data_IF_131603871795
#
_entry.id   IF_131603871795
#
_cell.length_a   1.000
_cell.length_b   1.000
_cell.length_c   1.000
_cell.angle_alpha   90.00
_cell.angle_beta   90.00
_cell.angle_gamma   90.00
#
_symmetry.space_group_name_H-M   'P 1'
#
loop_
_entity.id
_entity.type
_entity.pdbx_description
1 polymer ?
#
# COMPACT_ATOMS: atom_id res chain seq x y z
N UNK A 1 -13.12 -36.18 -2.78
CA UNK A 1 -12.45 -35.66 -2.65
C UNK A 1 -10.96 -35.36 -1.28
N UNK A 2 -10.35 -36.02 -1.52
CA UNK A 2 -9.86 -36.36 -0.06
C UNK A 2 -8.85 -34.88 0.17
N UNK A 3 -8.89 -34.08 1.31
CA UNK A 3 -7.60 -33.30 1.21
C UNK A 3 -6.69 -33.83 2.08
N UNK A 4 -5.42 -33.96 1.21
CA UNK A 4 -4.21 -34.00 1.78
C UNK A 4 -3.74 -33.93 3.16
N UNK A 5 -3.04 -34.32 3.74
CA UNK A 5 -2.69 -33.59 4.77
C UNK A 5 -1.64 -33.05 4.75
N UNK A 6 -2.22 -31.07 5.26
CA UNK A 6 -1.07 -30.38 5.17
C UNK A 6 0.05 -30.76 6.06
N UNK A 7 1.32 -30.87 4.99
CA UNK A 7 2.43 -31.07 5.65
C UNK A 7 3.02 -30.46 6.87
N UNK A 8 2.73 -31.12 8.20
CA UNK A 8 3.08 -30.18 8.85
C UNK A 8 4.55 -29.92 9.14
N UNK A 9 5.12 -28.57 8.44
CA UNK A 9 6.23 -27.85 8.61
C UNK A 9 6.80 -28.10 10.00
N UNK A 10 7.73 -28.84 10.42
CA UNK A 10 8.65 -29.18 11.47
C UNK A 10 9.80 -28.07 11.25
N UNK A 11 9.53 -27.29 12.20
CA UNK A 11 10.28 -25.57 11.99
C UNK A 11 11.62 -26.75 13.52
N UNK A 12 12.96 -26.59 12.57
CA UNK A 12 13.68 -26.59 13.48
C UNK A 12 14.19 -25.21 13.93
N UNK A 13 14.20 -24.87 15.03
CA UNK A 13 15.01 -23.58 15.59
C UNK A 13 16.60 -23.20 15.01
N UNK A 14 17.10 -24.75 14.93
CA UNK A 14 18.83 -24.96 14.76
C UNK A 14 18.90 -24.59 12.88
N UNK A 15 18.12 -24.61 12.32
CA UNK A 15 18.09 -24.46 11.22
C UNK A 15 17.99 -23.35 10.47
N UNK A 16 19.31 -21.91 9.81
CA UNK A 16 18.90 -21.23 9.32
C UNK A 16 17.86 -20.58 8.41
N UNK A 17 17.65 -21.60 7.43
CA UNK A 17 17.01 -21.74 6.06
C UNK A 17 15.41 -21.41 7.13
N UNK A 18 15.35 -22.34 8.24
CA UNK A 18 13.40 -22.46 8.83
C UNK A 18 13.38 -21.40 9.58
N UNK A 19 14.57 -20.25 10.30
CA UNK A 19 14.34 -19.12 10.38
C UNK A 19 14.21 -17.97 9.72
N UNK A 20 14.44 -17.63 8.46
CA UNK A 20 13.97 -17.41 7.20
C UNK A 20 12.83 -17.36 7.46
N UNK A 21 12.53 -18.91 6.95
CA UNK A 21 10.90 -19.10 6.19
C UNK A 21 10.07 -18.37 7.39
N UNK A 22 10.16 -18.78 8.54
CA UNK A 22 9.36 -18.00 9.88
C UNK A 22 9.18 -16.93 9.96
N UNK A 23 10.51 -15.64 9.64
CA UNK A 23 10.66 -14.43 9.76
C UNK A 23 9.29 -14.26 8.42
N UNK A 24 9.57 -14.72 7.46
CA UNK A 24 8.83 -14.67 5.57
C UNK A 24 7.19 -14.38 6.34
N UNK A 25 6.87 -16.14 7.06
CA UNK A 25 5.99 -15.81 7.23
C UNK A 25 4.73 -14.91 8.12
N UNK A 26 6.22 -13.79 9.69
CA UNK A 26 5.41 -13.58 10.40
C UNK A 26 5.38 -11.53 9.39
N UNK A 27 6.64 -11.39 8.19
CA UNK A 27 6.29 -10.65 7.70
C UNK A 27 4.78 -10.81 6.90
N UNK A 28 4.50 -11.62 6.32
CA UNK A 28 3.56 -11.38 5.71
C UNK A 28 2.29 -11.40 6.56
N UNK A 29 2.29 -12.27 7.76
CA UNK A 29 1.11 -11.86 8.59
C UNK A 29 0.89 -10.36 9.14
N UNK A 30 2.43 -9.49 9.17
CA UNK A 30 2.10 -8.37 9.87
C UNK A 30 1.50 -7.46 8.55
N UNK A 31 2.18 -7.24 7.94
CA UNK A 31 1.54 -6.85 6.61
C UNK A 31 -0.15 -6.90 6.42
N UNK A 32 -0.28 -8.26 6.16
CA UNK A 32 -2.32 -8.66 6.57
C UNK A 32 -2.94 -7.86 7.12
N UNK A 33 -2.30 -7.58 8.37
CA UNK A 33 -3.16 -7.48 9.48
C UNK A 33 -2.86 -6.07 9.52
N UNK A 34 -2.15 -5.00 9.21
CA UNK A 34 -1.67 -3.39 9.20
C UNK A 34 -2.85 -3.45 8.06
N UNK A 35 -2.47 -4.23 7.48
CA UNK A 35 -3.16 -3.69 5.75
C UNK A 35 -5.10 -3.77 6.20
N UNK A 36 -5.18 -4.62 6.87
CA UNK A 36 -6.85 -5.05 7.08
C UNK A 36 -6.95 -4.22 7.82
N UNK A 37 -6.46 -3.46 8.73
CA UNK A 37 -6.55 -2.75 9.67
C UNK A 37 -7.13 -0.95 9.17
N UNK A 38 -5.71 -0.92 8.33
CA UNK A 38 -6.08 0.15 7.72
C UNK A 38 -7.36 0.08 6.40
N UNK A 39 -7.36 -0.91 5.96
CA UNK A 39 -8.95 -0.72 4.83
C UNK A 39 -9.96 -0.82 5.46
N UNK A 40 -10.13 -1.34 7.11
CA UNK A 40 -11.38 -1.11 7.85
C UNK A 40 -11.13 0.66 8.18
N UNK A 41 -10.40 1.35 8.90
CA UNK A 41 -10.54 2.94 8.93
C UNK A 41 -10.83 3.41 7.77
N UNK A 42 -9.75 3.17 6.68
CA UNK A 42 -10.20 3.56 5.11
C UNK A 42 -11.03 3.75 4.85
N UNK A 43 -12.09 2.88 5.04
CA UNK A 43 -13.36 2.49 4.45
C UNK A 43 -14.44 3.38 5.53
N UNK A 44 -14.17 3.53 6.90
CA UNK A 44 -15.00 4.09 7.29
C UNK A 44 -14.65 5.28 7.26
N UNK A 45 -13.70 5.79 7.07
CA UNK A 45 -13.22 7.61 6.88
C UNK A 45 -13.53 7.70 5.52
N UNK A 46 -13.76 7.41 4.13
CA UNK A 46 -14.04 7.77 2.86
C UNK A 46 -15.50 7.73 3.11
N UNK A 47 -16.52 6.48 3.98
CA UNK A 47 -18.22 6.46 4.33
C UNK A 47 -18.44 8.33 4.51
N UNK A 48 -17.61 8.23 6.24
CA UNK A 48 -18.32 8.86 7.16
C UNK A 48 -17.78 10.13 6.82
N UNK A 49 -16.54 10.77 6.50
CA UNK A 49 -15.59 11.96 6.61
C UNK A 49 -15.65 12.48 5.18
N UNK A 50 -15.73 11.78 4.27
CA UNK A 50 -15.41 12.47 3.08
C UNK A 50 -17.02 12.52 2.08
N UNK A 51 -17.82 12.07 2.90
CA UNK A 51 -19.05 12.16 1.94
C UNK A 51 -19.76 12.97 0.98
N UNK A 52 -19.06 14.30 1.16
CA UNK A 52 -19.92 15.67 0.35
C UNK A 52 -18.93 16.03 -0.22
N UNK A 53 -17.49 15.51 -0.89
CA UNK A 53 -16.71 16.05 -1.73
C UNK A 53 -15.71 15.26 -2.50
N UNK A 54 -15.44 14.26 -2.14
CA UNK A 54 -14.40 12.89 -2.48
C UNK A 54 -15.54 12.05 -3.73
N UNK A 55 -14.32 12.23 -4.61
CA UNK A 55 -14.55 12.04 -6.32
C UNK A 55 -14.55 10.59 -6.33
N UNK A 56 -14.56 9.71 -7.74
CA UNK A 56 -14.91 8.55 -7.97
C UNK A 56 -13.60 7.78 -8.05
N UNK A 57 -12.15 8.61 -7.42
CA UNK A 57 -10.92 7.95 -7.59
C UNK A 57 -10.29 7.50 -6.24
N UNK A 58 -10.67 7.81 -4.70
CA UNK A 58 -10.38 7.29 -3.66
C UNK A 58 -10.39 5.81 -3.48
N UNK A 59 -11.35 4.89 -4.91
CA UNK A 59 -11.58 3.36 -4.84
C UNK A 59 -9.99 2.71 -5.05
N UNK A 60 -9.32 3.71 -5.66
CA UNK A 60 -8.03 3.30 -6.00
C UNK A 60 -6.76 2.92 -4.85
N UNK A 61 -7.13 3.56 -3.87
CA UNK A 61 -7.07 3.46 -2.90
C UNK A 61 -7.28 1.76 -1.88
N UNK A 62 -7.95 1.99 -1.97
CA UNK A 62 -8.72 0.84 -1.04
C UNK A 62 -8.60 -0.50 -2.01
N UNK A 63 -8.85 -0.67 -3.34
CA UNK A 63 -7.95 -1.98 -3.95
C UNK A 63 -6.85 -1.85 -3.85
N UNK A 64 -5.96 -0.98 -3.68
CA UNK A 64 -4.62 -0.96 -3.63
C UNK A 64 -4.53 -1.71 -2.06
N UNK A 65 -4.71 -1.28 -1.07
CA UNK A 65 -4.76 -1.73 0.58
C UNK A 65 -5.39 -3.33 0.60
N UNK A 66 -6.84 -3.57 -0.59
CA UNK A 66 -6.94 -4.82 -0.63
C UNK A 66 -5.56 -5.35 -1.31
N UNK A 67 -5.13 -5.29 -2.58
CA UNK A 67 -4.45 -5.88 -3.11
C UNK A 67 -3.06 -6.53 -2.10
N UNK A 68 -2.87 -5.49 -1.05
CA UNK A 68 -1.65 -6.19 -0.37
C UNK A 68 -2.12 -6.86 0.80
N UNK A 69 -3.37 -7.18 0.92
CA UNK A 69 -4.04 -8.22 1.81
C UNK A 69 -4.38 -9.89 0.89
N UNK A 70 -4.10 -9.44 -0.27
CA UNK A 70 -4.52 -10.56 -1.11
C UNK A 70 -2.70 -10.97 -1.57
N UNK A 71 -1.56 -9.79 -1.19
CA UNK A 71 -0.40 -10.30 -1.33
C UNK A 71 0.22 -11.04 0.01
N UNK A 72 -0.17 -10.16 1.05
CA UNK A 72 -0.23 -11.41 2.23
C UNK A 72 -0.64 -13.09 2.40
N UNK A 73 -2.07 -12.81 1.71
CA UNK A 73 -2.52 -14.82 1.81
C UNK A 73 -1.85 -15.37 0.69
N UNK A 74 -1.81 -14.89 -0.27
CA UNK A 74 -0.61 -15.47 -1.38
C UNK A 74 0.49 -15.67 -0.60
N UNK A 75 1.28 -14.52 -0.40
CA UNK A 75 2.44 -14.74 0.59
C UNK A 75 2.43 -16.10 1.20
N UNK A 76 1.43 -16.20 2.53
CA UNK A 76 1.60 -16.95 3.32
C UNK A 76 0.47 -18.41 2.58
N UNK A 77 0.60 -18.40 1.61
CA UNK A 77 0.25 -19.61 0.72
C UNK A 77 1.42 -20.28 -0.02
N UNK A 78 2.09 -19.56 -0.23
CA UNK A 78 3.02 -19.63 -0.92
C UNK A 78 4.12 -20.48 -0.10
N UNK A 79 4.31 -20.23 1.15
CA UNK A 79 5.25 -20.68 2.24
C UNK A 79 4.95 -22.09 2.29
N UNK A 80 3.20 -22.34 2.89
CA UNK A 80 2.33 -23.53 2.99
C UNK A 80 2.07 -24.69 2.32
N UNK A 81 2.00 -24.53 0.89
CA UNK A 81 1.38 -25.10 0.07
C UNK A 81 2.70 -25.41 -1.16
N UNK A 82 3.54 -24.87 -1.51
CA UNK A 82 5.03 -24.70 -1.55
C UNK A 82 4.77 -24.86 -3.21
N UNK A 83 3.71 -23.84 -4.04
CA UNK A 83 3.41 -24.09 -5.06
C UNK A 83 4.00 -23.04 -6.39
N UNK A 84 4.64 -23.30 -6.89
CA UNK A 84 5.07 -22.59 -7.83
C UNK A 84 4.11 -21.29 -8.19
N UNK A 85 2.96 -21.60 -9.10
CA UNK A 85 2.13 -20.57 -9.42
C UNK A 85 1.45 -19.68 -8.49
N UNK A 86 1.79 -19.85 -7.01
CA UNK A 86 1.24 -19.23 -6.15
C UNK A 86 2.61 -18.47 -5.87
N UNK A 87 3.69 -18.58 -5.48
CA UNK A 87 4.70 -17.74 -5.85
C UNK A 87 4.50 -16.55 -7.07
N UNK A 88 4.14 -16.84 -8.42
CA UNK A 88 4.18 -16.06 -9.65
C UNK A 88 2.56 -15.07 -9.12
N UNK A 89 1.74 -15.80 -8.70
CA UNK A 89 0.83 -14.84 -7.85
C UNK A 89 1.37 -13.67 -7.01
N UNK A 90 1.91 -13.84 -6.18
CA UNK A 90 2.39 -13.06 -5.20
C UNK A 90 3.36 -11.94 -5.77
N UNK A 91 4.51 -12.21 -6.85
CA UNK A 91 4.59 -11.21 -7.61
C UNK A 91 3.89 -10.18 -8.34
N UNK A 92 2.27 -10.57 -8.66
CA UNK A 92 1.55 -10.05 -9.18
C UNK A 92 0.66 -9.22 -8.07
N UNK A 93 0.43 -9.57 -6.94
CA UNK A 93 -0.62 -9.14 -5.57
C UNK A 93 0.51 -7.89 -5.34
N UNK A 94 1.80 -8.12 -4.94
CA UNK A 94 2.37 -6.66 -4.99
C UNK A 94 2.55 -5.88 -5.94
N UNK A 95 2.75 -5.97 -6.91
CA UNK A 95 2.23 -4.86 -8.34
C UNK A 95 1.16 -4.45 -7.86
N UNK A 96 0.43 -4.81 -7.97
CA UNK A 96 -1.37 -4.66 -8.44
C UNK A 96 -1.06 -3.60 -7.03
N UNK A 97 -0.40 -3.83 -5.37
CA UNK A 97 -0.43 -2.81 -4.60
C UNK A 97 0.04 -1.85 -5.01
N UNK A 98 1.08 -2.05 -4.93
CA UNK A 98 2.35 -0.51 -5.92
C UNK A 98 1.61 0.44 -6.99
N UNK A 99 0.74 -0.16 -7.62
CA UNK A 99 0.48 0.55 -8.89
C UNK A 99 -1.01 1.17 -8.25
N UNK A 100 -1.65 0.15 -7.61
CA UNK A 100 -3.85 1.08 -7.34
C UNK A 100 -2.89 2.15 -6.32
N UNK A 101 -1.64 1.92 -5.52
CA UNK A 101 -1.14 3.13 -4.65
C UNK A 101 -0.83 4.31 -5.46
N UNK A 102 0.22 3.88 -6.52
CA UNK A 102 0.26 4.83 -7.02
C UNK A 102 -0.86 5.75 -7.78
N UNK A 103 -1.94 4.81 -8.20
CA UNK A 103 -3.07 5.80 -8.90
C UNK A 103 -3.44 6.82 -7.80
N UNK A 104 -3.89 5.77 -6.96
CA UNK A 104 -4.56 6.91 -5.38
C UNK A 104 -4.10 7.55 -5.26
N UNK A 105 -2.70 7.85 -5.33
CA UNK A 105 -2.31 9.18 -4.91
C UNK A 105 -2.01 10.38 -6.15
N UNK A 106 -1.54 9.60 -6.93
CA UNK A 106 -2.16 10.46 -8.40
C UNK A 106 -3.29 11.40 -8.50
N UNK A 107 -4.39 10.71 -8.21
CA UNK A 107 -5.86 11.18 -7.76
C UNK A 107 -6.05 12.29 -6.97
N UNK A 108 -5.49 11.96 -5.94
CA UNK A 108 -5.54 12.60 -4.46
C UNK A 108 -4.81 13.72 -5.11
N UNK A 109 -3.29 14.00 -5.76
CA UNK A 109 -2.82 15.01 -6.30
C UNK A 109 -3.98 16.12 -6.91
N UNK A 110 -4.49 15.33 -8.18
CA UNK A 110 -5.69 16.41 -8.66
C UNK A 110 -7.01 16.75 -8.16
N UNK A 111 -7.26 15.79 -7.07
CA UNK A 111 -8.25 16.51 -6.56
C UNK A 111 -8.40 17.24 -5.46
N UNK A 112 -8.94 18.80 -5.71
CA UNK A 112 -8.53 19.92 -5.34
C UNK A 112 -9.61 21.01 -5.20
N UNK A 113 -10.42 21.70 -4.51
CA UNK A 113 -11.38 22.27 -4.58
C UNK A 113 -10.75 23.66 -4.98
N UNK A 114 -11.18 24.42 -6.37
CA UNK A 114 -11.27 25.68 -6.85
C UNK A 114 -9.85 25.66 -7.76
N UNK A 115 -9.25 24.36 -8.07
CA UNK A 115 -7.88 24.63 -8.84
C UNK A 115 -8.46 24.45 -10.13
N UNK A 116 -9.14 25.18 -11.04
CA UNK A 116 -9.62 25.30 -12.18
C UNK A 116 -7.94 25.48 -13.33
N UNK A 117 -7.20 25.77 -12.64
CA UNK A 117 -5.72 26.01 -13.45
C UNK A 117 -4.50 24.32 -12.99
N UNK A 118 -4.97 23.14 -12.72
CA UNK A 118 -4.50 22.44 -12.86
C UNK A 118 -5.10 21.45 -13.99
N UNK A 119 -5.07 21.79 -15.43
CA UNK A 119 -5.23 20.71 -16.69
C UNK A 119 -4.49 19.14 -16.51
N UNK A 120 -5.00 18.61 -16.27
CA UNK A 120 -4.99 16.93 -15.77
C UNK A 120 -3.95 16.66 -17.40
N UNK A 121 -2.95 16.72 -17.63
CA UNK A 121 -1.86 16.30 -18.43
C UNK A 121 -1.86 15.08 -18.84
N UNK A 122 -2.93 14.04 -18.82
CA UNK A 122 -3.49 13.00 -18.92
C UNK A 122 -5.06 13.00 -19.03
N UNK A 123 -5.61 13.06 -19.69
CA UNK A 123 -6.96 12.78 -19.77
C UNK A 123 -7.32 11.01 -18.93
N UNK A 124 -8.43 11.27 -17.88
CA UNK A 124 -8.59 10.37 -16.61
C UNK A 124 -8.77 9.05 -17.49
N UNK A 125 -9.19 8.68 -18.81
CA UNK A 125 -9.61 7.34 -19.38
C UNK A 125 -8.29 6.77 -19.64
N UNK A 126 -6.80 7.62 -19.75
CA UNK A 126 -5.58 7.14 -19.55
C UNK A 126 -4.93 5.94 -18.17
N UNK A 127 -6.16 6.47 -17.10
CA UNK A 127 -5.57 5.29 -15.71
C UNK A 127 -6.48 4.52 -16.06
N UNK A 128 -7.18 4.22 -16.65
CA UNK A 128 -7.93 2.81 -16.93
C UNK A 128 -7.46 2.12 -18.13
N UNK A 129 -6.51 2.97 -19.24
CA UNK A 129 -5.86 2.35 -19.97
C UNK A 129 -5.18 1.89 -19.71
N UNK A 130 -4.18 2.35 -18.77
CA UNK A 130 -3.12 1.61 -17.93
C UNK A 130 -3.02 0.64 -17.07
N UNK A 131 -4.08 0.92 -15.96
CA UNK A 131 -4.86 -0.67 -15.42
C UNK A 131 -5.21 -1.21 -16.23
N UNK A 132 -5.84 -1.57 -17.47
CA UNK A 132 -6.21 -2.35 -18.57
C UNK A 132 -4.82 -3.25 -19.03
N UNK A 133 -4.08 -2.60 -19.21
CA UNK A 133 -2.62 -3.17 -19.91
C UNK A 133 -1.82 -3.39 -18.95
N UNK A 134 -1.81 -2.99 -17.92
CA UNK A 134 -1.11 -3.57 -16.68
C UNK A 134 -1.63 -5.00 -16.31
N UNK A 135 -3.21 -5.15 -16.13
CA UNK A 135 -3.58 -6.51 -16.14
C UNK A 135 -3.60 -7.38 -17.60
N UNK A 136 -3.20 -6.98 -18.66
CA UNK A 136 -2.95 -7.59 -19.57
C UNK A 136 -1.83 -8.40 -19.70
N UNK A 137 -0.79 -7.41 -19.19
CA UNK A 137 0.81 -7.43 -18.95
C UNK A 137 0.83 -8.69 -17.71
N UNK A 138 0.07 -8.22 -17.01
CA UNK A 138 -0.07 -9.57 -15.71
C UNK A 138 0.27 -10.71 -16.19
N UNK A 139 -1.48 -10.81 -16.49
CA UNK A 139 -1.62 -11.71 -17.35
C UNK A 139 -1.03 -12.79 -18.89
N UNK A 140 -0.74 -11.97 -19.31
CA UNK A 140 0.24 -12.44 -20.06
C UNK A 140 1.28 -13.26 -19.27
N UNK A 141 2.34 -12.18 -18.41
CA UNK A 141 3.58 -12.54 -17.69
C UNK A 141 3.31 -14.05 -17.15
N UNK A 142 1.61 -14.59 -16.32
CA UNK A 142 1.84 -15.21 -15.55
C UNK A 142 1.36 -16.73 -16.66
N UNK A 143 0.64 -16.72 -17.57
CA UNK A 143 0.80 -17.71 -18.89
C UNK A 143 1.76 -18.34 -19.66
N UNK A 144 2.60 -17.37 -19.85
CA UNK A 144 3.35 -17.94 -20.77
C UNK A 144 5.11 -17.45 -20.21
N UNK A 145 5.12 -17.19 -19.40
CA UNK A 145 6.78 -17.29 -18.58
C UNK A 145 8.03 -17.08 -19.82
N UNK A 146 8.60 -16.06 -19.92
CA UNK A 146 9.86 -16.03 -20.94
C UNK A 146 10.88 -15.44 -20.23
N UNK A 147 12.08 -15.28 -20.55
CA UNK A 147 13.01 -14.51 -20.01
C UNK A 147 12.92 -12.85 -20.35
N UNK A 148 12.07 -12.60 -21.01
CA UNK A 148 11.97 -10.73 -21.99
C UNK A 148 10.63 -10.71 -20.77
N UNK A 149 9.82 -11.33 -20.18
CA UNK A 149 8.70 -11.04 -19.06
C UNK A 149 9.22 -10.33 -17.84
N UNK A 150 10.48 -10.89 -17.16
CA UNK A 150 11.05 -10.64 -16.14
C UNK A 150 11.46 -9.45 -16.61
N UNK A 151 11.96 -9.01 -17.74
CA UNK A 151 12.73 -7.32 -18.13
C UNK A 151 11.46 -6.63 -18.30
N UNK A 152 10.32 -6.40 -18.37
CA UNK A 152 9.44 -5.75 -18.76
C UNK A 152 8.50 -5.76 -17.31
N UNK A 153 8.55 -6.83 -16.39
CA UNK A 153 7.79 -6.88 -14.88
C UNK A 153 8.80 -5.95 -14.27
N UNK A 154 10.36 -6.14 -14.34
CA UNK A 154 11.21 -5.04 -13.48
C UNK A 154 11.43 -4.10 -14.42
N UNK A 155 10.92 -3.38 -15.28
CA UNK A 155 10.64 -2.06 -16.09
C UNK A 155 9.16 -1.44 -15.28
N UNK A 156 8.23 -2.23 -15.07
CA UNK A 156 6.40 -1.81 -14.67
C UNK A 156 7.65 -1.39 -13.12
N UNK A 157 8.07 -2.04 -12.92
CA UNK A 157 8.30 -2.27 -11.30
C UNK A 157 9.14 -0.56 -10.92
N UNK A 158 10.02 -0.79 -11.56
CA UNK A 158 10.53 0.79 -11.57
C UNK A 158 9.93 1.68 -11.90
N UNK A 159 8.90 1.80 -12.46
CA UNK A 159 8.55 3.16 -13.51
C UNK A 159 7.21 3.56 -12.46
N UNK A 160 6.54 2.39 -11.97
CA UNK A 160 5.55 2.76 -11.17
C UNK A 160 6.02 3.21 -9.68
N UNK A 161 7.14 2.52 -8.89
CA UNK A 161 7.78 2.64 -8.21
C UNK A 161 7.90 4.53 -7.85
N UNK A 162 9.11 4.69 -8.96
CA UNK A 162 9.19 6.40 -8.93
C UNK A 162 7.77 7.62 -9.47
N UNK A 163 7.25 7.04 -10.26
CA UNK A 163 5.45 7.13 -10.27
C UNK A 163 4.96 7.48 -8.65
N UNK A 164 4.88 6.55 -8.13
CA UNK A 164 4.11 6.76 -7.00
C UNK A 164 5.26 7.60 -6.00
N UNK A 165 6.41 7.32 -5.41
CA UNK A 165 7.22 8.45 -4.94
C UNK A 165 6.90 9.98 -5.51
N UNK A 166 7.02 10.14 -6.85
CA UNK A 166 7.03 11.46 -7.16
C UNK A 166 5.46 12.23 -7.24
N UNK A 167 4.61 11.50 -7.08
CA UNK A 167 3.52 12.09 -6.98
C UNK A 167 3.07 11.95 -5.27
N UNK A 168 3.40 10.92 -4.52
CA UNK A 168 3.36 11.42 -3.17
C UNK A 168 4.18 12.81 -2.28
N UNK A 169 5.33 12.83 -2.69
CA UNK A 169 5.98 14.15 -2.33
C UNK A 169 5.43 15.15 -2.60
N UNK A 170 4.69 15.46 -4.18
CA UNK A 170 3.82 16.66 -5.02
C UNK A 170 2.63 17.19 -4.25
N UNK A 171 1.83 15.37 -3.71
CA UNK A 171 0.05 15.74 -3.26
C UNK A 171 0.86 16.40 -1.61
N UNK A 172 1.59 16.12 -1.12
CA UNK A 172 2.02 17.01 0.05
C UNK A 172 2.09 18.01 0.02
N UNK A 173 2.82 18.00 -0.96
CA UNK A 173 3.37 19.68 -1.10
C UNK A 173 2.19 20.74 -0.95
N UNK A 174 1.33 19.71 -2.54
CA UNK A 174 0.24 20.76 -2.62
C UNK A 174 -1.05 21.33 -1.81
N UNK A 175 -1.06 19.85 -1.02
CA UNK A 175 -2.26 19.65 -0.10
C UNK A 175 -1.67 20.33 1.37
N UNK A 176 -0.79 20.83 2.07
CA UNK A 176 0.14 21.13 2.91
C UNK A 176 -1.56 21.62 3.96
N UNK A 177 -1.91 21.02 5.35
CA UNK A 177 -2.71 21.44 5.86
C UNK A 177 -3.96 21.02 5.48
N UNK A 178 -4.09 20.18 4.93
CA UNK A 178 -5.45 19.36 4.65
C UNK A 178 -5.13 18.03 5.72
N UNK A 179 -6.36 17.22 5.29
CA UNK A 179 -6.33 15.35 5.67
C UNK A 179 -5.63 14.79 5.04
N UNK A 180 -5.59 15.43 3.97
CA UNK A 180 -5.00 14.12 2.75
C UNK A 180 -3.52 13.90 2.40
N UNK A 181 -2.67 15.91 2.94
CA UNK A 181 -1.75 15.72 2.63
C UNK A 181 -1.04 15.28 4.44
N UNK A 182 -1.90 14.86 5.26
CA UNK A 182 -1.79 14.26 6.63
C UNK A 182 -1.60 12.48 5.97
N UNK A 183 -2.53 12.01 5.39
CA UNK A 183 -2.84 10.93 5.01
C UNK A 183 -1.49 10.03 4.22
N UNK A 184 -1.34 11.15 3.11
CA UNK A 184 0.23 10.95 2.25
C UNK A 184 1.52 10.89 3.08
N UNK A 185 1.57 11.64 4.37
CA UNK A 185 2.55 12.17 5.27
C UNK A 185 2.42 10.73 5.88
N UNK A 186 1.66 9.91 6.34
CA UNK A 186 2.28 8.68 6.83
C UNK A 186 2.36 7.09 5.88
N UNK A 187 1.57 7.49 4.94
CA UNK A 187 1.50 6.53 3.63
C UNK A 187 2.86 7.01 2.70
N UNK A 188 4.10 7.65 2.80
CA UNK A 188 5.07 7.88 2.19
C UNK A 188 6.14 7.13 2.46
N UNK A 189 6.12 7.10 4.07
CA UNK A 189 7.36 6.14 4.16
C UNK A 189 7.07 4.53 3.43
N UNK A 190 6.04 4.22 3.66
CA UNK A 190 5.47 2.51 3.23
C UNK A 190 5.58 2.67 1.83
N UNK A 191 5.83 3.31 1.09
CA UNK A 191 5.72 3.82 -0.32
C UNK A 191 7.66 3.55 -0.50
N UNK A 192 8.16 4.49 0.18
CA UNK A 192 9.75 4.45 0.18
C UNK A 192 10.34 3.02 0.42
N UNK A 193 9.98 2.60 1.50
CA UNK A 193 10.24 0.99 2.05
C UNK A 193 9.42 0.18 0.97
N UNK A 194 8.81 0.20 0.57
CA UNK A 194 7.90 -1.29 -0.74
C UNK A 194 9.35 -0.50 -1.70
N UNK A 195 9.24 0.73 -2.37
CA UNK A 195 10.33 0.84 -3.69
C UNK A 195 11.64 0.03 -3.60
N UNK A 196 11.83 0.33 -2.05
CA UNK A 196 13.21 -0.12 -1.31
C UNK A 196 13.80 -1.49 -1.59
N UNK A 197 12.68 -2.38 -1.13
CA UNK A 197 12.69 -3.51 -1.49
C UNK A 197 12.40 -4.42 -2.72
N UNK A 198 11.56 -3.51 -3.69
CA UNK A 198 11.53 -3.49 -5.28
C UNK A 198 13.11 -3.45 -5.33
N UNK A 199 13.70 -2.68 -5.54
CA UNK A 199 15.45 -2.21 -6.04
C UNK A 199 16.25 -2.96 -5.07
N UNK A 200 16.00 -3.80 -4.48
CA UNK A 200 16.99 -4.82 -3.78
C UNK A 200 16.83 -5.84 -4.19
N UNK A 201 15.35 -6.59 -4.48
CA UNK A 201 15.17 -7.47 -5.07
C UNK A 201 15.70 -8.08 -6.89
N UNK A 202 15.49 -6.77 -7.58
CA UNK A 202 16.01 -6.59 -8.41
C UNK A 202 17.52 -6.28 -8.66
N UNK A 203 18.04 -6.04 -8.11
CA UNK A 203 19.65 -5.76 -7.95
C UNK A 203 20.18 -7.11 -7.89
N UNK A 204 19.92 -8.04 -6.90
CA UNK A 204 20.14 -9.21 -6.11
C UNK A 204 19.58 -10.48 -7.18
N UNK A 205 18.79 -9.80 -8.01
CA UNK A 205 18.70 -10.91 -9.18
C UNK A 205 19.52 -10.80 -10.15
N UNK A 206 20.38 -9.91 -10.47
CA UNK A 206 21.14 -9.78 -11.04
C UNK A 206 22.75 -9.99 -10.90
N UNK A 207 22.24 -9.72 -9.83
CA UNK A 207 24.19 -9.74 -8.92
C UNK A 207 24.24 -11.07 -8.13
N UNK A 208 24.90 -12.03 -8.62
CA UNK A 208 24.98 -13.27 -7.96
C UNK A 208 25.57 -13.56 -6.88
N UNK A 209 25.25 -14.08 -5.46
CA UNK A 209 26.03 -14.03 -4.11
C UNK A 209 25.17 -13.07 -3.16
N UNK A 210 24.22 -12.63 -4.11
CA UNK A 210 23.65 -11.34 -3.11
C UNK A 210 22.12 -12.06 -2.09
N UNK A 211 21.99 -13.15 -2.25
CA UNK A 211 20.58 -13.49 -1.66
C UNK A 211 19.83 -13.51 -0.37
N UNK A 212 21.17 -13.74 0.30
CA UNK A 212 20.83 -12.96 2.04
C UNK A 212 20.77 -11.70 2.03
N UNK A 213 20.97 -10.69 1.71
CA UNK A 213 20.90 -9.66 1.28
C UNK A 213 19.62 -9.00 0.81
N UNK A 214 18.79 -10.10 0.00
CA UNK A 214 17.94 -9.62 -0.54
C UNK A 214 16.28 -10.43 0.48
N UNK A 215 17.17 -11.20 0.90
CA UNK A 215 16.18 -12.13 2.11
C UNK A 215 16.05 -11.13 3.30
N UNK A 216 17.32 -10.46 4.13
CA UNK A 216 17.14 -9.54 4.96
C UNK A 216 16.55 -8.60 4.54
N UNK A 217 17.11 -7.75 3.23
CA UNK A 217 16.19 -6.51 2.81
C UNK A 217 14.61 -6.76 2.65
N UNK A 218 14.20 -7.76 2.67
CA UNK A 218 12.83 -8.35 1.72
C UNK A 218 12.20 -8.25 3.64
N UNK A 219 12.67 -9.13 4.16
CA UNK A 219 12.21 -8.35 5.83
C UNK A 219 12.35 -7.89 6.61
N UNK A 220 13.06 -6.87 6.49
CA UNK A 220 13.06 -5.68 7.21
C UNK A 220 12.13 -4.71 6.15
N UNK A 221 12.15 -4.36 5.33
CA UNK A 221 11.43 -3.88 4.35
C UNK A 221 9.87 -3.87 4.68
N UNK A 222 9.98 -4.88 4.54
CA UNK A 222 7.96 -6.00 4.74
C UNK A 222 7.47 -5.34 5.78
N UNK A 223 8.18 -5.79 6.57
CA UNK A 223 8.05 -5.15 7.85
C UNK A 223 7.85 -3.74 8.41
N UNK A 224 8.70 -2.83 7.87
CA UNK A 224 8.38 -1.87 7.82
C UNK A 224 7.33 -1.06 7.05
N UNK A 225 6.80 -1.36 5.88
CA UNK A 225 5.92 -1.22 4.91
C UNK A 225 4.58 -1.96 6.29
N UNK A 226 4.35 -2.68 6.77
CA UNK A 226 3.69 -3.33 7.75
C UNK A 226 3.18 -1.73 8.98
N UNK A 227 4.33 -1.50 9.34
CA UNK A 227 4.32 -0.74 10.46
C UNK A 227 3.82 0.96 10.13
N UNK A 228 4.81 1.49 8.78
CA UNK A 228 3.57 2.47 8.26
C UNK A 228 1.85 2.19 8.10
N UNK A 229 1.93 0.92 7.28
CA UNK A 229 0.15 1.32 6.80
C UNK A 229 -0.60 0.97 8.46
N UNK A 230 -0.08 0.11 9.17
CA UNK A 230 -0.67 0.98 10.49
C UNK A 230 -0.33 1.95 11.31
N UNK A 231 0.49 2.72 11.16
CA UNK A 231 0.97 3.71 11.15
C UNK A 231 -0.35 4.22 10.77
N UNK A 232 -0.12 4.87 9.40
CA UNK A 232 -1.98 5.42 8.60
C UNK A 232 -3.08 5.23 9.46
N UNK A 233 -2.97 4.00 9.74
CA UNK A 233 -4.39 3.73 9.96
C UNK A 233 -4.88 4.31 11.39
N UNK A 234 -3.75 4.38 12.42
CA UNK A 234 -4.36 4.80 13.19
C UNK A 234 -3.93 6.37 13.10
N UNK A 235 -3.39 7.17 12.35
CA UNK A 235 -3.63 8.53 12.17
C UNK A 235 -4.79 8.60 11.59
N UNK A 236 -5.53 8.40 10.40
CA UNK A 236 -6.98 7.94 10.32
C UNK A 236 -7.84 7.93 11.24
N UNK A 237 -8.10 6.88 12.41
CA UNK A 237 -8.79 6.97 13.52
C UNK A 237 -8.52 7.97 14.70
N UNK A 238 -7.53 8.72 14.25
CA UNK A 238 -7.35 9.51 15.17
C UNK A 238 -7.63 11.24 14.68
N UNK A 239 -7.61 11.68 13.60
CA UNK A 239 -8.57 12.47 12.59
C UNK A 239 -10.11 12.43 12.92
N UNK A 240 -10.52 11.37 12.99
CA UNK A 240 -11.85 10.50 13.10
C UNK A 240 -12.38 11.12 14.45
N UNK A 241 -11.15 10.93 15.61
CA UNK A 241 -11.89 11.07 16.74
C UNK A 241 -11.83 12.97 17.08
N UNK A 242 -10.67 13.44 16.45
CA UNK A 242 -10.81 14.91 16.44
C UNK A 242 -12.02 15.27 15.76
N UNK A 243 -12.41 15.20 15.31
CA UNK A 243 -13.97 15.27 14.00
C UNK A 243 -15.31 15.42 15.25
N UNK A 244 -15.04 13.96 15.65
CA UNK A 244 -16.17 13.53 16.80
C UNK A 244 -16.19 14.54 17.79
N UNK A 245 -14.90 15.31 18.27
CA UNK A 245 -15.03 16.31 19.38
C UNK A 245 -15.45 17.22 18.71
N UNK A 246 -15.13 17.77 17.83
CA UNK A 246 -15.83 19.01 16.90
C UNK A 246 -16.99 19.43 17.46
N UNK A 247 -17.34 18.21 16.85
CA UNK A 247 -19.01 18.13 16.36
C UNK A 247 -19.48 17.64 17.75
N UNK A 248 -18.92 17.36 19.37
CA UNK A 248 -19.42 17.34 20.60
C UNK A 248 -20.06 18.58 21.31
N UNK A 249 -21.53 18.52 21.32
CA UNK A 249 -22.11 19.58 21.94
C UNK A 249 -21.88 20.07 23.41
N UNK A 250 -21.12 19.24 24.13
CA UNK A 250 -20.40 19.18 25.46
C UNK A 250 -19.13 19.89 25.89
N UNK A 251 -17.90 19.68 24.43
CA UNK A 251 -16.92 20.60 24.18
C UNK A 251 -17.02 22.22 24.12
N UNK A 252 -18.60 22.95 23.58
CA UNK A 252 -18.49 24.64 23.39
C UNK A 252 -19.09 24.74 24.68
N UNK A 253 -19.78 24.52 25.89
CA UNK A 253 -20.21 24.98 27.14
C UNK A 253 -19.29 25.35 28.18
N UNK A 254 -17.96 25.73 27.65
CA UNK A 254 -16.71 26.68 28.41
C UNK A 254 -16.12 27.59 27.82
N UNK A 255 -16.51 27.55 26.40
CA UNK A 255 -16.53 28.95 25.71
C UNK A 255 -17.99 30.13 26.26
N UNK A 256 -17.79 30.37 27.54
CA UNK A 256 -18.69 31.76 27.78
C UNK A 256 -17.68 32.74 27.44
N UNK A 257 -18.18 33.76 26.18
CA UNK A 257 -17.62 34.94 25.97
C UNK A 257 -17.74 35.67 26.94
N UNK A 258 -16.62 36.13 28.04
CA UNK A 258 -16.58 36.95 28.91
C UNK A 258 -16.11 38.10 28.41
N UNK A 259 -17.80 38.82 27.97
CA UNK A 259 -17.99 40.05 27.88
C UNK A 259 -17.79 41.17 28.76
N UNK A 260 -16.35 41.05 29.78
CA UNK A 260 -15.81 41.88 30.71
C UNK A 260 -15.08 42.98 30.15
N UNK A 261 -14.98 43.81 29.40
CA UNK A 261 -14.81 45.00 28.98
C UNK A 261 -15.78 45.96 27.89
N UNK A 262 -16.63 46.44 29.09
CA UNK A 262 -16.87 47.70 28.93
C UNK A 262 -17.79 48.48 29.85
N UNK A 263 -16.87 48.58 30.95
CA UNK A 263 -17.41 49.63 31.70
C UNK A 263 -15.75 50.19 32.54
#
# INVERSE_FOLDING_TARGET
MVFAPISAMTFDASDPAATVAIGRLFAYLAMGVAATVLLYYGTIYVREVLAVEAGTEQWFLLIGIGAAIVYAAAGVSSLLLESEWIGRFVDGAILFFILFLALAIRAMYHEQPGADDRSRLLPAWADYVVVAGFIAAWWATFLVETSSSRLVVAVGWVVTSAWAVLYAVRAVRVHEGTTFAALTRHLLPAIVCVTAVVFVDLLATHLNGYGALADAAWLVGTTLVAAFLFDTAVAIRQQGGELERLYDWTTWREQSFDDRSVE
#
